data_IF_746787302194
#
_entry.id   IF_746787302194
#
_cell.length_a   1.000
_cell.length_b   1.000
_cell.length_c   1.000
_cell.angle_alpha   90.00
_cell.angle_beta   90.00
_cell.angle_gamma   90.00
#
_symmetry.space_group_name_H-M   'P 1'
#
loop_
_entity.id
_entity.type
_entity.pdbx_description
1 polymer ?
#
# COMPACT_ATOMS: atom_id res chain seq x y z
N UNK A 1 -16.10 2.75 8.30
CA UNK A 1 -16.09 1.40 7.15
C UNK A 1 -14.37 1.53 8.05
N UNK A 2 -14.44 0.46 7.98
CA UNK A 2 -13.23 -0.59 9.01
C UNK A 2 -11.81 -0.22 8.06
N UNK A 3 -11.03 0.56 8.20
CA UNK A 3 -9.64 0.35 7.29
C UNK A 3 -8.44 -0.27 7.27
N UNK A 4 -8.52 -0.70 8.43
CA UNK A 4 -7.92 -2.01 9.42
C UNK A 4 -8.41 -3.09 9.61
N UNK A 5 -7.66 -4.10 9.17
CA UNK A 5 -6.00 -4.18 8.83
C UNK A 5 -5.93 -4.13 7.12
N UNK A 6 -4.58 -3.62 7.04
CA UNK A 6 -4.51 -3.49 5.53
C UNK A 6 -4.69 -4.65 4.73
N UNK A 7 -4.92 -4.39 3.88
CA UNK A 7 -5.62 -5.75 2.74
C UNK A 7 -4.55 -5.58 2.09
N UNK A 8 -4.39 -6.93 1.24
CA UNK A 8 -3.45 -7.22 0.38
C UNK A 8 -3.98 -8.78 -0.21
N UNK A 9 -3.99 -8.44 -1.68
CA UNK A 9 -4.13 -9.97 -2.58
C UNK A 9 -3.02 -10.80 -2.95
N UNK A 10 -3.15 -11.53 -2.99
CA UNK A 10 -1.16 -11.89 -3.89
C UNK A 10 -1.99 -13.31 -4.90
N UNK A 11 -1.87 -12.97 -5.74
CA UNK A 11 -1.97 -14.17 -6.71
C UNK A 11 -1.42 -13.95 -8.17
N UNK A 12 -1.31 -15.19 -8.74
CA UNK A 12 -0.77 -15.37 -10.13
C UNK A 12 -1.47 -15.40 -11.64
N UNK A 13 -1.02 -14.32 -12.18
CA UNK A 13 -1.57 -13.69 -13.37
C UNK A 13 -1.16 -14.50 -14.32
N UNK A 14 -2.29 -14.23 -15.62
CA UNK A 14 -2.09 -15.40 -16.94
C UNK A 14 -0.70 -15.70 -17.54
N UNK A 15 0.31 -14.85 -17.32
CA UNK A 15 1.36 -15.15 -17.77
C UNK A 15 2.67 -15.88 -16.87
N UNK A 16 1.87 -16.43 -15.65
CA UNK A 16 2.64 -17.14 -14.67
C UNK A 16 3.27 -16.39 -13.42
N UNK A 17 3.13 -14.60 -13.57
CA UNK A 17 4.10 -13.32 -12.56
C UNK A 17 2.82 -13.28 -11.04
N UNK A 18 3.65 -13.17 -10.38
CA UNK A 18 2.90 -12.79 -8.71
C UNK A 18 2.64 -11.43 -9.15
N UNK A 19 1.34 -11.37 -8.45
CA UNK A 19 0.80 -10.16 -8.51
C UNK A 19 0.80 -9.56 -6.66
N UNK A 20 1.08 -8.86 -6.30
CA UNK A 20 0.67 -7.59 -5.53
C UNK A 20 -0.31 -6.61 -5.28
N UNK A 21 -1.69 -6.84 -5.13
CA UNK A 21 -2.69 -5.96 -5.58
C UNK A 21 -3.14 -4.96 -3.31
N UNK A 22 -2.26 -4.08 -3.70
CA UNK A 22 -2.43 -3.06 -2.53
C UNK A 22 -3.02 -1.64 -2.80
N UNK A 23 -4.31 -2.41 -1.59
CA UNK A 23 -5.31 -0.40 -1.38
C UNK A 23 -4.04 0.09 -1.51
N UNK A 24 -4.19 1.62 -1.72
CA UNK A 24 -3.07 2.35 -1.76
C UNK A 24 -3.34 2.98 0.29
N UNK A 25 -2.56 3.00 1.33
CA UNK A 25 -3.47 3.62 2.39
C UNK A 25 -3.86 5.01 2.60
N UNK A 26 -2.86 5.62 2.02
CA UNK A 26 -3.00 7.30 1.73
C UNK A 26 -4.43 7.87 1.33
N UNK A 27 -5.30 6.78 0.55
CA UNK A 27 -6.43 6.97 -0.01
C UNK A 27 -7.10 6.19 0.91
N UNK A 28 -6.99 5.93 1.86
CA UNK A 28 -8.28 5.17 2.47
C UNK A 28 -7.95 5.85 4.22
N UNK A 29 -6.85 6.52 4.58
CA UNK A 29 -6.88 6.83 5.60
C UNK A 29 -7.13 8.64 5.60
N UNK A 30 -7.30 9.24 4.86
CA UNK A 30 -6.90 10.88 4.24
C UNK A 30 -8.91 10.93 3.93
N UNK A 31 -9.55 9.93 3.86
CA UNK A 31 -11.02 9.88 3.87
C UNK A 31 -11.39 10.03 5.64
N UNK A 32 -10.71 10.30 6.63
CA UNK A 32 -10.95 10.54 7.44
C UNK A 32 -10.88 11.77 8.20
N UNK A 33 -10.37 13.20 7.26
CA UNK A 33 -9.86 14.27 7.33
C UNK A 33 -9.31 14.56 8.56
N UNK A 34 -8.06 13.67 9.25
CA UNK A 34 -7.78 13.88 10.35
C UNK A 34 -5.67 13.82 10.14
N UNK A 35 -4.86 14.39 10.19
CA UNK A 35 -4.06 14.77 10.47
C UNK A 35 -3.11 13.71 10.66
N UNK A 36 -3.41 13.51 12.19
CA UNK A 36 -2.69 12.27 12.30
C UNK A 36 -2.75 10.50 11.52
N UNK A 37 -4.08 10.53 11.57
CA UNK A 37 -4.61 9.42 10.64
C UNK A 37 -3.98 9.15 9.08
N UNK A 38 -3.86 10.53 8.89
CA UNK A 38 -3.30 10.48 7.46
C UNK A 38 -1.57 10.37 7.55
N UNK A 39 -1.04 10.67 8.57
CA UNK A 39 0.27 9.80 8.74
C UNK A 39 0.33 8.88 8.96
N UNK A 40 -0.46 8.40 9.42
CA UNK A 40 -0.38 6.68 9.21
C UNK A 40 -0.55 5.81 7.97
N UNK A 41 -1.78 6.75 7.67
CA UNK A 41 -1.19 6.20 5.94
C UNK A 41 -0.13 6.30 4.77
N UNK A 42 0.34 7.20 5.04
CA UNK A 42 2.11 7.88 4.67
C UNK A 42 3.28 6.71 5.25
N UNK A 43 3.14 6.65 6.99
CA UNK A 43 4.02 5.32 7.36
C UNK A 43 3.63 4.07 7.06
N UNK A 44 2.72 3.64 6.71
CA UNK A 44 1.92 2.59 6.27
C UNK A 44 2.35 1.95 4.74
N UNK A 45 2.03 3.32 3.70
CA UNK A 45 3.08 3.59 2.48
C UNK A 45 4.42 3.70 2.11
N UNK A 46 5.35 3.64 3.09
CA UNK A 46 6.77 3.79 3.13
C UNK A 46 7.02 2.12 3.97
N UNK A 47 6.66 1.32 4.55
CA UNK A 47 6.53 0.19 5.14
C UNK A 47 6.47 -0.64 3.66
N UNK A 48 5.03 -0.58 3.27
CA UNK A 48 4.77 -1.65 2.06
C UNK A 48 5.80 -1.21 1.00
N UNK A 49 6.10 -0.33 0.82
CA UNK A 49 7.40 0.38 -0.78
C UNK A 49 8.53 -0.31 -0.17
N UNK A 50 9.19 -0.45 1.50
CA UNK A 50 10.42 -1.26 2.43
C UNK A 50 9.92 -2.73 1.85
N UNK A 51 8.95 -3.36 2.04
CA UNK A 51 8.41 -4.81 1.61
C UNK A 51 8.54 -4.78 0.06
N UNK A 52 8.11 -4.24 -0.97
CA UNK A 52 8.46 -4.52 -2.38
C UNK A 52 9.60 -4.22 -2.58
N UNK A 53 10.87 -3.68 -2.29
CA UNK A 53 12.02 -3.37 -2.08
C UNK A 53 12.92 -4.70 -1.86
N UNK A 54 12.17 -5.13 -0.75
CA UNK A 54 12.80 -6.55 -0.30
C UNK A 54 12.84 -7.73 -1.35
N UNK A 55 11.60 -7.75 -1.71
CA UNK A 55 10.43 -8.85 -2.99
C UNK A 55 11.45 -8.76 -4.17
N UNK A 56 12.30 -7.38 -4.20
CA UNK A 56 12.98 -6.89 -5.63
C UNK A 56 11.67 -7.12 -6.79
N UNK A 57 10.01 -6.60 -6.33
CA UNK A 57 9.39 -6.15 -7.10
C UNK A 57 9.33 -4.47 -7.32
N UNK A 58 8.78 -4.43 -8.67
CA UNK A 58 8.63 -3.01 -8.88
C UNK A 58 8.30 -2.19 -7.82
N UNK A 59 8.13 -0.74 -6.92
CA UNK A 59 7.54 -0.33 -6.40
C UNK A 59 6.46 0.49 -7.56
N UNK A 60 5.39 0.30 -7.37
CA UNK A 60 4.46 1.75 -7.67
C UNK A 60 4.41 3.10 -7.53
N UNK A 61 4.93 4.25 -8.65
CA UNK A 61 4.80 5.69 -8.25
C UNK A 61 3.66 6.27 -7.69
N UNK A 62 3.81 6.54 -6.31
CA UNK A 62 3.03 7.59 -5.48
C UNK A 62 2.58 6.60 -4.30
N UNK A 63 3.15 5.23 -4.37
CA UNK A 63 3.03 4.34 -2.96
C UNK A 63 4.00 5.07 -1.86
N UNK A 64 5.37 5.70 -1.85
CA UNK A 64 5.71 6.76 -1.21
C UNK A 64 5.31 7.94 -1.50
N UNK A 65 4.27 8.95 -0.60
CA UNK A 65 4.88 9.93 -1.05
C UNK A 65 5.88 10.92 -0.60
N UNK A 66 6.44 11.80 -1.33
CA UNK A 66 7.61 12.81 -0.36
C UNK A 66 7.46 13.09 0.91
#
# INVERSE_FOLDING_TARGET
MLNAPLRIMIYTNAVGKAVFFIERPSDQFSAFENKEISKAGVSLGQKVTALLRVLQVLVPEGLSEK
#
